data_IF_405673190599
#
_entry.id   IF_405673190599
#
_cell.length_a   1.000
_cell.length_b   1.000
_cell.length_c   1.000
_cell.angle_alpha   90.00
_cell.angle_beta   90.00
_cell.angle_gamma   90.00
#
_symmetry.space_group_name_H-M   'P 1'
#
loop_
_entity.id
_entity.type
_entity.pdbx_description
1 polymer ?
#
# COMPACT_ATOMS: atom_id res chain seq x y z
N UNK A 1 6.36 -20.37 9.64
CA UNK A 1 5.99 -18.55 10.28
C UNK A 1 5.78 -18.32 8.92
N UNK A 2 4.05 -18.56 8.41
CA UNK A 2 3.90 -18.15 6.43
C UNK A 2 2.95 -17.31 6.48
N UNK A 3 2.38 -17.23 7.85
CA UNK A 3 0.63 -17.18 7.96
C UNK A 3 0.20 -16.01 7.39
N UNK A 4 0.81 -14.57 7.94
CA UNK A 4 -0.16 -13.58 7.13
C UNK A 4 0.63 -12.94 6.20
N UNK A 5 1.64 -13.76 5.47
CA UNK A 5 2.01 -13.46 4.11
C UNK A 5 1.08 -14.45 3.00
N UNK A 6 0.18 -15.10 3.62
CA UNK A 6 -0.82 -16.14 3.15
C UNK A 6 -1.89 -15.49 2.97
N UNK A 7 -2.21 -14.85 4.14
CA UNK A 7 -3.26 -14.02 4.28
C UNK A 7 -3.38 -13.02 3.07
N UNK A 8 -1.89 -11.96 3.18
CA UNK A 8 -1.82 -11.27 1.96
C UNK A 8 -2.36 -11.61 0.54
N UNK A 9 -1.26 -12.44 0.70
CA UNK A 9 -1.35 -12.85 -1.25
C UNK A 9 -3.11 -13.64 -1.46
N UNK A 10 -3.65 -14.14 -0.07
CA UNK A 10 -5.46 -14.48 -0.61
C UNK A 10 -6.48 -13.71 -0.54
N UNK A 11 -6.10 -12.50 0.20
CA UNK A 11 -6.96 -12.04 0.77
C UNK A 11 -6.60 -10.39 -0.13
N UNK A 12 -5.27 -9.93 -0.59
CA UNK A 12 -5.04 -8.78 -1.37
C UNK A 12 -4.75 -9.01 -2.69
N UNK A 13 -3.83 -9.96 -2.68
CA UNK A 13 -2.68 -9.64 -4.08
C UNK A 13 -3.32 -10.30 -5.26
N UNK A 14 -4.29 -11.30 -4.67
CA UNK A 14 -5.24 -12.86 -5.88
C UNK A 14 -6.86 -11.63 -6.12
N UNK A 15 -7.22 -11.42 -5.48
CA UNK A 15 -8.31 -10.47 -6.08
C UNK A 15 -8.21 -9.22 -6.81
N UNK A 16 -7.41 -8.88 -6.80
CA UNK A 16 -6.91 -7.93 -7.66
C UNK A 16 -5.55 -8.02 -8.75
N UNK A 17 -5.75 -9.11 -8.96
CA UNK A 17 -4.52 -9.82 -10.00
C UNK A 17 -4.72 -9.52 -11.00
N UNK A 18 -5.87 -9.62 -12.02
CA UNK A 18 -6.81 -9.67 -13.57
C UNK A 18 -7.16 -8.00 -13.49
N UNK A 19 -7.42 -6.93 -12.58
CA UNK A 19 -8.16 -6.06 -12.58
C UNK A 19 -6.95 -5.67 -13.86
N UNK A 20 -7.92 -5.28 -14.28
CA UNK A 20 -7.10 -4.30 -15.68
C UNK A 20 -7.04 -2.58 -15.62
N UNK A 21 -7.45 -1.84 -15.37
CA UNK A 21 -7.22 -0.50 -14.45
C UNK A 21 -6.37 -0.74 -13.32
N UNK A 22 -5.20 0.18 -13.64
CA UNK A 22 -4.09 0.21 -13.12
C UNK A 22 -4.34 0.80 -11.50
N UNK A 23 -5.46 2.07 -11.63
CA UNK A 23 -5.42 2.71 -10.75
C UNK A 23 -6.64 2.01 -9.34
N UNK A 24 -7.91 1.59 -10.63
CA UNK A 24 -8.72 0.88 -9.41
C UNK A 24 -8.20 -0.19 -8.83
N UNK A 25 -7.28 -0.85 -9.76
CA UNK A 25 -6.23 -2.18 -8.87
C UNK A 25 -5.68 -1.81 -7.62
N UNK A 26 -4.63 -0.49 -8.00
CA UNK A 26 -4.32 -0.41 -7.00
C UNK A 26 -5.24 0.72 -5.56
N UNK A 27 -6.12 1.46 -5.29
CA UNK A 27 -7.17 1.60 -5.19
C UNK A 27 -7.67 0.22 -4.04
N UNK A 28 -8.24 -0.80 -4.82
CA UNK A 28 -8.85 -1.61 -4.23
C UNK A 28 -7.77 -2.67 -3.30
N UNK A 29 -6.18 -2.78 -3.56
CA UNK A 29 -5.09 -3.00 -2.96
C UNK A 29 -4.68 -2.66 -1.95
N UNK A 30 -4.92 -1.42 -1.74
CA UNK A 30 -4.92 -0.64 -0.74
C UNK A 30 -6.29 -0.65 0.68
N UNK A 31 -7.48 -0.93 0.00
CA UNK A 31 -8.25 -1.19 0.48
C UNK A 31 -8.26 -2.62 1.55
N UNK A 32 -8.13 -3.23 0.80
CA UNK A 32 -8.01 -4.61 1.24
C UNK A 32 -6.52 -4.38 1.95
N UNK A 33 -5.88 -4.48 1.39
CA UNK A 33 -4.72 -4.58 2.36
C UNK A 33 -4.83 -3.34 3.86
N UNK A 34 -5.45 -2.80 4.01
CA UNK A 34 -6.00 -2.34 5.47
C UNK A 34 -6.88 -2.13 6.19
N UNK A 35 -8.21 -3.18 5.68
CA UNK A 35 -8.71 -4.33 5.92
C UNK A 35 -8.05 -4.67 6.81
N UNK A 36 -7.28 -5.82 6.12
CA UNK A 36 -6.38 -7.16 6.74
C UNK A 36 -5.82 -6.61 7.80
N UNK A 37 -5.26 -5.51 7.55
CA UNK A 37 -4.38 -4.58 8.89
C UNK A 37 -5.05 -4.33 10.26
N UNK A 38 -6.21 -3.59 9.83
CA UNK A 38 -7.02 -3.47 10.90
C UNK A 38 -7.90 -4.50 11.53
N UNK A 39 -8.28 -5.59 10.84
CA UNK A 39 -8.85 -7.07 11.43
C UNK A 39 -7.69 -7.37 11.98
N UNK A 40 -6.08 -7.88 11.68
CA UNK A 40 -5.50 -8.93 12.03
C UNK A 40 -4.43 -7.98 13.15
N UNK A 41 -4.63 -6.72 12.87
CA UNK A 41 -3.68 -6.04 13.92
C UNK A 41 -2.30 -6.41 13.77
N UNK A 42 -1.13 -6.02 14.64
CA UNK A 42 0.12 -6.12 14.45
C UNK A 42 0.66 -7.09 13.69
N UNK A 43 0.29 -8.38 13.94
CA UNK A 43 0.53 -9.71 13.32
C UNK A 43 0.72 -9.38 12.03
N UNK A 44 0.09 -8.30 11.55
CA UNK A 44 0.50 -8.20 9.78
C UNK A 44 1.84 -7.43 9.42
N UNK A 45 2.75 -6.54 10.89
CA UNK A 45 3.87 -5.78 10.21
C UNK A 45 4.73 -7.06 9.70
N UNK A 46 4.71 -7.78 9.17
CA UNK A 46 5.50 -9.03 8.78
C UNK A 46 6.33 -8.38 7.56
N UNK A 47 6.48 -6.99 7.18
CA UNK A 47 7.36 -6.08 6.49
C UNK A 47 8.73 -5.68 7.05
N UNK A 48 7.79 -5.34 8.18
CA UNK A 48 8.98 -4.64 9.32
C UNK A 48 10.02 -5.47 10.40
N UNK A 49 9.03 -6.28 10.79
CA UNK A 49 9.97 -7.37 11.80
C UNK A 49 10.93 -8.44 11.29
N UNK A 50 12.28 -7.72 10.76
CA UNK A 50 13.27 -8.79 10.27
C UNK A 50 13.96 -8.59 11.35
N UNK A 51 13.91 -10.52 11.78
CA UNK A 51 15.18 -10.83 12.02
C UNK A 51 15.33 -11.04 12.95
N UNK A 52 14.52 -10.68 14.45
CA UNK A 52 15.35 -11.47 15.57
C UNK A 52 14.47 -12.71 15.61
N UNK A 53 15.04 -13.45 15.76
CA UNK A 53 14.86 -14.83 16.00
C UNK A 53 14.35 -16.38 15.34
N UNK A 54 14.93 -15.69 13.93
CA UNK A 54 14.21 -17.03 12.73
C UNK A 54 15.40 -17.62 12.09
N UNK A 55 15.55 -18.68 11.96
CA UNK A 55 16.63 -19.24 11.65
C UNK A 55 17.11 -18.76 10.07
N UNK A 56 17.86 -18.59 9.52
CA UNK A 56 18.84 -18.53 8.73
C UNK A 56 17.95 -18.86 6.86
N UNK A 57 17.18 -20.17 7.46
CA UNK A 57 16.56 -20.43 5.90
C UNK A 57 14.99 -19.92 5.74
N UNK A 58 14.12 -19.73 6.79
CA UNK A 58 12.93 -19.26 7.18
C UNK A 58 13.18 -17.97 7.10
N UNK A 59 13.95 -17.05 7.12
CA UNK A 59 14.64 -15.63 6.86
C UNK A 59 14.69 -15.74 5.44
N UNK A 60 15.11 -16.41 4.53
CA UNK A 60 14.85 -16.61 2.98
C UNK A 60 13.89 -16.63 2.35
N UNK A 61 12.81 -17.44 3.48
CA UNK A 61 11.71 -17.69 2.40
C UNK A 61 10.84 -16.18 2.42
N UNK A 62 11.05 -15.85 4.23
CA UNK A 62 10.14 -14.70 4.28
C UNK A 62 10.44 -13.30 2.82
N UNK A 63 12.07 -13.45 3.23
CA UNK A 63 12.33 -12.59 2.00
C UNK A 63 11.99 -12.39 1.16
N UNK A 64 11.95 -13.89 0.52
CA UNK A 64 11.26 -14.22 -1.12
C UNK A 64 10.24 -13.75 -1.51
N UNK A 65 9.01 -14.10 -0.09
CA UNK A 65 8.13 -13.40 -0.38
C UNK A 65 7.45 -12.74 -0.58
N UNK A 66 8.46 -11.67 0.68
CA UNK A 66 7.99 -10.31 0.74
C UNK A 66 8.48 -9.32 -0.54
N UNK A 67 9.68 -9.77 -1.20
CA UNK A 67 9.98 -8.92 -2.26
C UNK A 67 9.18 -9.26 -3.59
N UNK A 68 8.47 -10.43 -3.45
CA UNK A 68 7.25 -11.11 -4.14
C UNK A 68 6.10 -9.55 -4.23
N UNK A 69 5.63 -9.94 -3.01
CA UNK A 69 4.67 -8.69 -2.59
C UNK A 69 4.81 -7.44 -3.06
N UNK A 70 6.73 -6.69 -2.88
CA UNK A 70 6.78 -5.55 -3.13
C UNK A 70 6.85 -5.29 -4.89
N UNK A 71 7.37 -6.20 -5.86
CA UNK A 71 7.34 -6.26 -6.92
C UNK A 71 6.21 -6.39 -7.47
N UNK A 72 4.78 -7.17 -6.90
CA UNK A 72 3.15 -7.30 -7.46
C UNK A 72 3.00 -5.72 -7.18
N UNK A 73 3.43 -5.03 -6.16
CA UNK A 73 2.85 -3.61 -6.11
C UNK A 73 3.75 -2.39 -7.05
N UNK A 74 4.42 -2.86 -7.10
CA UNK A 74 5.74 -1.84 -7.86
C UNK A 74 5.06 -2.17 -9.17
N UNK A 75 4.84 -3.42 -9.89
CA UNK A 75 4.25 -3.40 -11.26
C UNK A 75 2.89 -3.41 -11.17
N UNK A 76 1.81 -2.60 -10.43
CA UNK A 76 0.86 -1.65 -10.56
C UNK A 76 1.45 -0.18 -10.57
N UNK A 77 1.93 0.19 -9.76
CA UNK A 77 2.41 1.75 -10.07
C UNK A 77 3.32 2.00 -11.31
N UNK A 78 3.95 0.40 -12.08
CA UNK A 78 4.86 0.85 -13.24
C UNK A 78 3.75 1.03 -14.23
N UNK A 79 2.87 0.47 -14.32
CA UNK A 79 1.39 0.65 -15.31
C UNK A 79 1.15 1.83 -15.23
N UNK A 80 0.76 2.30 -14.07
CA UNK A 80 0.34 3.77 -13.63
C UNK A 80 0.88 5.08 -14.27
N UNK A 81 2.16 4.51 -14.48
CA UNK A 81 3.72 5.54 -14.81
C UNK A 81 2.84 5.34 -16.35
N UNK A 82 3.24 3.97 -17.01
CA UNK A 82 3.01 4.30 -18.08
C UNK A 82 1.27 4.67 -18.78
N UNK A 83 0.35 4.66 -18.15
CA UNK A 83 -1.12 5.25 -18.15
C UNK A 83 -1.24 6.28 -18.10
N UNK A 84 0.48 7.06 -17.75
CA UNK A 84 0.11 8.70 -17.52
C UNK A 84 -0.47 9.20 -16.29
N UNK A 85 -1.09 8.55 -15.15
CA UNK A 85 -2.07 8.51 -14.05
C UNK A 85 -0.87 8.15 -12.66
N UNK A 86 0.49 8.17 -12.97
CA UNK A 86 1.16 8.26 -11.67
C UNK A 86 2.03 9.72 -12.15
N UNK A 87 2.33 10.84 -10.78
CA UNK A 87 2.90 11.86 -11.28
C UNK A 87 4.54 11.94 -12.09
N UNK A 88 4.62 12.69 -12.77
CA UNK A 88 5.72 12.31 -14.10
C UNK A 88 7.30 12.34 -13.09
N UNK A 89 7.47 13.30 -12.18
CA UNK A 89 8.60 13.37 -11.64
C UNK A 89 9.22 12.72 -10.08
N UNK A 90 7.78 11.80 -10.13
CA UNK A 90 7.90 10.58 -8.89
C UNK A 90 8.95 9.50 -9.55
N UNK A 91 9.72 8.77 -8.78
CA UNK A 91 10.54 7.54 -8.62
C UNK A 91 9.19 6.14 -8.44
N UNK A 92 9.49 5.10 -9.38
CA UNK A 92 8.36 3.85 -8.46
C UNK A 92 8.68 3.82 -7.74
N UNK A 93 9.94 3.66 -7.32
CA UNK A 93 10.59 2.91 -6.30
C UNK A 93 10.22 3.47 -5.26
N UNK A 94 10.36 4.67 -4.91
CA UNK A 94 10.20 5.69 -4.23
C UNK A 94 8.60 5.47 -3.64
N UNK A 95 7.55 6.03 -4.69
CA UNK A 95 6.57 5.64 -4.16
C UNK A 95 5.64 4.20 -3.92
N UNK A 96 6.40 3.22 -4.35
CA UNK A 96 6.32 1.90 -4.02
C UNK A 96 6.78 1.59 -2.44
N UNK A 97 7.88 2.15 -1.95
CA UNK A 97 8.28 2.03 -0.34
C UNK A 97 7.20 2.93 -0.15
N UNK A 98 7.08 4.27 -0.20
CA UNK A 98 5.84 5.06 0.58
C UNK A 98 4.63 4.54 0.68
N UNK A 99 3.93 3.83 -0.43
CA UNK A 99 2.62 3.35 -0.25
C UNK A 99 2.71 1.73 0.94
N UNK A 100 4.00 0.97 0.71
CA UNK A 100 4.06 -0.32 1.47
C UNK A 100 4.16 0.31 2.66
N UNK A 101 4.90 1.89 3.39
CA UNK A 101 5.38 2.13 4.70
C UNK A 101 3.98 2.63 5.22
N UNK A 102 3.38 3.09 4.62
CA UNK A 102 2.10 3.70 5.13
C UNK A 102 1.30 3.01 5.87
N UNK A 103 1.11 1.61 4.78
CA UNK A 103 0.62 0.48 5.00
C UNK A 103 0.58 -0.36 6.66
N UNK A 104 2.53 -0.30 6.38
CA UNK A 104 2.79 -1.20 7.85
C UNK A 104 2.82 -0.26 8.78
N UNK A 105 2.74 1.29 8.99
CA UNK A 105 2.25 2.44 9.84
C UNK A 105 0.94 1.91 10.13
N UNK A 106 0.44 2.03 9.31
CA UNK A 106 -0.85 1.98 9.60
C UNK A 106 -1.49 0.09 11.39
N UNK A 107 -0.78 -0.37 11.21
CA UNK A 107 -0.86 -1.54 11.62
C UNK A 107 -0.59 -1.06 13.43
N UNK A 108 0.95 -0.32 13.14
CA UNK A 108 1.38 0.28 14.55
C UNK A 108 0.51 1.68 15.12
N UNK A 109 -0.43 2.43 14.63
CA UNK A 109 -1.21 3.44 15.00
C UNK A 109 -2.20 3.27 15.28
N UNK A 110 -3.04 1.94 14.71
CA UNK A 110 -4.90 2.23 14.74
C UNK A 110 -4.83 1.52 15.16
N UNK A 111 -5.99 2.17 16.45
CA UNK A 111 -6.60 1.56 17.67
C UNK A 111 -8.36 1.23 17.64
N UNK A 112 -8.51 0.01 17.65
CA UNK A 112 -10.29 -0.27 17.15
C UNK A 112 -10.97 0.87 18.52
N UNK A 113 -10.28 0.41 19.42
CA UNK A 113 -11.14 1.57 20.63
C UNK A 113 -10.96 2.83 20.35
N UNK A 114 -10.41 3.38 19.39
CA UNK A 114 -9.95 4.46 18.98
C UNK A 114 -10.90 5.68 18.86
N UNK A 115 -10.80 7.38 18.85
CA UNK A 115 -11.67 8.27 17.61
C UNK A 115 -12.09 7.72 16.47
N UNK A 116 -10.90 7.49 15.71
CA UNK A 116 -10.98 7.09 14.02
C UNK A 116 -11.70 5.23 14.33
N UNK A 117 -13.01 5.07 13.61
CA UNK A 117 -13.38 3.79 13.05
C UNK A 117 -13.30 3.41 11.91
N UNK A 118 -13.26 2.30 11.95
CA UNK A 118 -12.89 1.13 11.37
C UNK A 118 -12.67 1.81 9.66
N UNK A 119 -14.58 1.91 8.73
CA UNK A 119 -14.49 1.66 8.06
C UNK A 119 -14.53 3.66 7.17
N UNK A 120 -13.98 4.40 8.23
CA UNK A 120 -13.49 5.63 8.51
C UNK A 120 -12.26 5.74 8.13
N UNK A 121 -11.53 4.62 8.33
CA UNK A 121 -10.22 5.02 8.39
C UNK A 121 -9.76 4.18 7.47
N UNK A 122 -10.79 3.36 6.52
CA UNK A 122 -10.35 2.49 5.30
C UNK A 122 -10.51 3.72 4.53
N UNK A 123 -11.35 4.18 4.31
CA UNK A 123 -11.45 5.23 3.64
C UNK A 123 -10.64 6.62 3.18
N UNK A 124 -10.43 7.39 4.63
CA UNK A 124 -9.77 8.12 4.96
C UNK A 124 -8.26 7.71 4.47
N UNK A 125 -7.72 6.87 4.97
CA UNK A 125 -6.77 5.95 4.62
C UNK A 125 -5.96 6.17 3.21
N UNK A 126 -6.73 5.14 2.03
CA UNK A 126 -7.22 4.67 0.98
C UNK A 126 -7.06 6.36 0.34
N UNK A 127 -7.63 6.90 0.23
CA UNK A 127 -7.82 8.52 -0.03
C UNK A 127 -6.33 9.25 -0.07
N UNK A 128 -5.76 9.25 1.15
CA UNK A 128 -4.67 9.92 1.40
C UNK A 128 -3.31 8.98 0.72
N UNK A 129 -3.38 7.75 0.68
CA UNK A 129 -2.41 7.38 -0.32
C UNK A 129 -2.80 7.27 -2.07
N UNK A 130 -3.56 7.39 -2.02
CA UNK A 130 -3.99 7.23 -3.71
C UNK A 130 -3.79 9.52 -3.81
N UNK A 131 -3.81 9.82 -3.16
CA UNK A 131 -4.00 11.57 -3.58
C UNK A 131 -2.57 11.35 -3.82
N UNK A 132 -1.37 10.97 -3.00
CA UNK A 132 0.15 11.20 -2.96
C UNK A 132 0.32 10.37 -4.42
N UNK A 133 0.08 9.13 -4.98
CA UNK A 133 0.35 8.70 -6.02
C UNK A 133 -0.35 9.00 -7.46
N UNK A 134 -1.44 9.48 -7.73
CA UNK A 134 -2.14 10.28 -8.48
C UNK A 134 -1.45 11.15 -8.86
N UNK A 135 -1.36 11.63 -10.10
CA UNK A 135 -1.18 13.43 -10.98
C UNK A 135 -2.17 14.16 -10.58
N UNK A 136 -1.62 14.86 -9.93
CA UNK A 136 -3.22 15.93 -9.67
C UNK A 136 -3.47 16.42 -10.59
N UNK A 137 -4.10 17.16 -11.13
CA UNK A 137 -4.46 18.35 -12.36
C UNK A 137 -3.66 19.40 -11.71
N UNK A 138 -3.21 20.07 -12.16
CA UNK A 138 -2.79 21.43 -11.94
C UNK A 138 -3.79 22.20 -11.26
N UNK A 139 -3.93 22.28 -10.23
CA UNK A 139 -4.79 23.82 -9.83
C UNK A 139 -4.49 24.74 -10.63
N UNK A 140 -5.11 25.24 -11.61
CA UNK A 140 -4.99 26.69 -12.23
C UNK A 140 -5.09 27.75 -10.90
N UNK A 141 -3.81 28.33 -10.23
CA UNK A 141 -4.05 28.98 -9.31
C UNK A 141 -4.06 30.39 -10.19
N UNK A 142 -5.42 30.66 -10.40
CA UNK A 142 -5.54 31.94 -11.20
C UNK A 142 -4.99 33.39 -10.34
N UNK A 143 -4.02 33.31 -10.65
CA UNK A 143 -3.17 34.53 -9.99
C UNK A 143 -3.98 36.06 -9.76
N UNK A 144 -4.65 36.37 -8.69
CA UNK A 144 -5.43 37.66 -8.73
C UNK A 144 -4.23 38.64 -8.44
N UNK A 145 -4.53 38.76 -9.38
CA UNK A 145 -3.17 40.26 -9.31
C UNK A 145 -4.09 41.44 -8.69
N UNK A 146 -3.81 41.21 -7.87
CA UNK A 146 -3.68 42.78 -6.55
C UNK A 146 -3.01 43.90 -7.23
N UNK A 147 -4.06 44.82 -8.07
CA UNK A 147 -3.31 46.08 -8.22
C UNK A 147 -3.78 46.88 -6.88
#
# INVERSE_FOLDING_TARGET
MSYALDLLDAEVARPVENMADAEQRLRTLIELHSTLIIDKGIEMTILLDESTGLTSEDLATITKRRNKHYRFVRGIVERLKTDGKLHPNIDVTIITHSIIGQLQWLARWYHPGGRLKRNRTIEEFTLSVMAGVLRSVPLQITSRKSG
#
